data_IF_510581270394
#
_entry.id   IF_510581270394
#
_cell.length_a   1.000
_cell.length_b   1.000
_cell.length_c   1.000
_cell.angle_alpha   90.00
_cell.angle_beta   90.00
_cell.angle_gamma   90.00
#
_symmetry.space_group_name_H-M   'P 1'
#
loop_
_entity.id
_entity.type
_entity.pdbx_description
1 polymer ?
#
# COMPACT_ATOMS: atom_id res chain seq x y z
N UNK A 1 -17.90 -13.88 15.73
CA UNK A 1 -16.71 -13.80 16.96
C UNK A 1 -16.23 -15.16 17.39
N UNK A 2 -16.93 -16.11 17.86
CA UNK A 2 -16.75 -17.41 18.40
C UNK A 2 -15.33 -17.92 17.77
N UNK A 3 -15.34 -17.85 16.38
CA UNK A 3 -14.53 -18.67 15.44
C UNK A 3 -13.44 -17.93 15.70
N UNK A 4 -13.39 -16.30 16.51
CA UNK A 4 -11.84 -15.76 16.42
C UNK A 4 -11.53 -15.48 17.75
N UNK A 5 -11.96 -15.92 18.68
CA UNK A 5 -12.06 -15.42 20.10
C UNK A 5 -10.49 -15.70 20.06
N UNK A 6 -10.10 -17.15 19.90
CA UNK A 6 -8.58 -18.15 20.35
C UNK A 6 -7.70 -17.01 19.51
N UNK A 7 -7.54 -16.39 18.48
CA UNK A 7 -6.90 -15.33 17.67
C UNK A 7 -6.52 -14.40 18.02
N UNK A 8 -5.46 -14.50 18.93
CA UNK A 8 -4.75 -13.55 20.09
C UNK A 8 -3.09 -12.85 19.75
N UNK A 9 -2.92 -11.91 20.70
CA UNK A 9 -0.74 -11.44 20.73
C UNK A 9 -0.49 -13.01 21.09
N UNK A 10 -0.03 -13.75 20.79
CA UNK A 10 0.84 -14.68 21.73
C UNK A 10 2.57 -14.62 22.08
N UNK A 11 3.28 -14.01 20.87
CA UNK A 11 4.71 -13.48 21.04
C UNK A 11 5.51 -12.66 20.70
N UNK A 12 6.13 -12.49 20.41
CA UNK A 12 6.82 -11.09 20.11
C UNK A 12 7.17 -11.09 18.84
N UNK A 13 7.71 -12.31 18.25
CA UNK A 13 8.09 -12.59 16.61
C UNK A 13 8.17 -13.78 16.40
N UNK A 14 7.49 -14.31 15.09
CA UNK A 14 7.88 -15.85 14.71
C UNK A 14 8.92 -16.06 13.64
N UNK A 15 9.49 -14.79 13.55
CA UNK A 15 10.95 -14.87 12.89
C UNK A 15 10.53 -15.63 11.79
N UNK A 16 9.39 -15.43 11.31
CA UNK A 16 8.81 -15.37 9.20
C UNK A 16 9.81 -14.61 8.28
N UNK A 17 10.14 -15.14 7.45
CA UNK A 17 10.70 -14.36 6.29
C UNK A 17 9.33 -14.35 5.03
N UNK A 18 8.29 -14.48 5.63
CA UNK A 18 7.18 -14.18 4.45
C UNK A 18 6.67 -12.66 5.05
N UNK A 19 5.83 -12.52 3.58
CA UNK A 19 5.17 -11.39 3.69
C UNK A 19 4.18 -11.20 2.38
N UNK A 20 3.87 -9.97 2.49
CA UNK A 20 2.61 -9.29 1.57
C UNK A 20 3.02 -8.10 0.92
N UNK A 21 3.20 -8.44 0.14
CA UNK A 21 3.46 -7.17 -1.16
C UNK A 21 2.62 -5.97 -1.11
N UNK A 22 2.79 -4.85 -0.28
CA UNK A 22 1.91 -3.61 -0.58
C UNK A 22 2.32 -2.75 -1.87
N UNK A 23 1.38 -2.06 -1.99
CA UNK A 23 1.49 -1.29 -3.33
C UNK A 23 -0.03 -0.31 -3.34
N UNK A 24 -0.17 1.07 -3.62
CA UNK A 24 -1.13 1.77 -4.06
C UNK A 24 -2.91 1.08 -4.68
N UNK A 25 -3.40 0.89 -4.21
CA UNK A 25 -4.83 0.34 -4.35
C UNK A 25 -5.58 1.73 -5.34
N UNK A 26 -5.57 1.37 -6.67
CA UNK A 26 -6.02 2.06 -7.68
C UNK A 26 -7.37 2.17 -8.46
N UNK A 27 -8.19 2.31 -8.78
CA UNK A 27 -9.55 2.05 -9.54
C UNK A 27 -9.61 3.17 -10.52
N UNK A 28 -9.21 2.18 -11.86
CA UNK A 28 -8.27 3.00 -13.19
C UNK A 28 -6.81 3.82 -12.65
N UNK A 29 -7.44 5.43 -12.83
CA UNK A 29 -6.20 5.91 -12.94
C UNK A 29 -6.39 6.71 -11.65
N UNK A 30 -7.94 6.26 -10.09
CA UNK A 30 -8.07 6.98 -9.27
C UNK A 30 -6.90 6.23 -7.95
N UNK A 31 -6.02 6.71 -7.59
CA UNK A 31 -5.46 6.41 -6.25
C UNK A 31 -6.51 6.31 -5.15
N UNK A 32 -7.37 4.90 -4.59
CA UNK A 32 -8.15 5.07 -3.70
C UNK A 32 -7.51 4.91 -2.07
N UNK A 33 -6.39 4.48 -2.17
CA UNK A 33 -5.63 3.96 -0.92
C UNK A 33 -4.01 4.03 -1.51
N UNK A 34 -3.57 5.02 -1.00
CA UNK A 34 -2.07 5.42 -1.03
C UNK A 34 -1.37 4.34 -0.45
N UNK A 35 -0.10 3.76 -1.03
CA UNK A 35 0.79 3.19 -0.36
C UNK A 35 1.22 3.29 1.45
N UNK A 36 1.61 4.74 1.77
CA UNK A 36 1.86 5.52 2.88
C UNK A 36 0.51 4.33 3.70
N UNK A 37 -0.29 4.47 3.88
CA UNK A 37 -1.75 4.67 4.75
C UNK A 37 -1.57 3.25 4.82
N UNK A 38 -1.52 2.11 3.93
CA UNK A 38 -1.04 0.55 4.12
C UNK A 38 0.06 0.35 4.74
N UNK A 39 1.32 0.85 4.83
CA UNK A 39 2.64 0.63 5.36
C UNK A 39 2.73 0.91 6.97
N UNK A 40 1.92 2.29 7.03
CA UNK A 40 2.53 2.59 8.44
C UNK A 40 2.31 2.01 10.04
N UNK A 41 3.16 1.67 10.58
CA UNK A 41 3.04 0.94 11.34
C UNK A 41 3.03 -0.52 11.33
N UNK A 42 3.49 -1.10 10.19
CA UNK A 42 3.82 -2.53 10.05
C UNK A 42 5.42 -2.34 10.04
N UNK A 43 5.64 -3.42 10.10
CA UNK A 43 7.11 -4.19 10.23
C UNK A 43 7.86 -4.62 9.02
N UNK A 44 8.62 -4.51 8.37
CA UNK A 44 9.46 -4.78 6.89
C UNK A 44 9.87 -6.17 6.71
N UNK A 45 10.19 -7.19 6.03
CA UNK A 45 10.20 -8.40 5.37
C UNK A 45 11.80 -8.10 5.18
N UNK A 46 11.75 -7.60 3.99
CA UNK A 46 13.00 -7.01 3.28
C UNK A 46 13.49 -5.00 3.61
N UNK A 47 14.97 -5.18 3.18
CA UNK A 47 15.37 -3.91 3.36
C UNK A 47 14.57 -3.42 2.21
N UNK A 48 14.31 -1.99 2.61
CA UNK A 48 13.18 -1.11 1.60
C UNK A 48 14.32 -0.31 0.89
N UNK A 49 14.99 0.06 -0.27
CA UNK A 49 15.72 0.36 -1.13
C UNK A 49 15.15 1.46 -2.04
N UNK A 50 15.67 2.42 -2.51
CA UNK A 50 15.17 3.32 -3.46
C UNK A 50 15.82 2.67 -4.57
N UNK A 51 14.87 2.71 -6.04
CA UNK A 51 15.93 1.72 -6.76
C UNK A 51 16.95 2.75 -7.73
N UNK A 52 16.66 3.64 -7.46
CA UNK A 52 17.48 4.69 -8.30
C UNK A 52 18.84 5.43 -8.02
N UNK A 53 18.29 5.60 -6.40
CA UNK A 53 19.77 6.07 -5.85
C UNK A 53 20.65 5.28 -5.02
N UNK A 54 19.95 4.33 -4.33
CA UNK A 54 20.10 2.82 -3.56
C UNK A 54 19.88 3.59 -2.14
N UNK A 55 19.51 4.47 -1.77
CA UNK A 55 19.45 4.70 -0.30
C UNK A 55 18.15 3.91 0.08
N UNK A 56 19.21 3.32 1.44
CA UNK A 56 18.30 2.39 2.18
C UNK A 56 17.63 3.61 3.37
N UNK A 57 15.94 3.43 3.04
CA UNK A 57 15.07 4.19 3.98
C UNK A 57 14.73 3.01 5.34
N UNK A 58 14.88 2.21 5.35
CA UNK A 58 14.52 1.46 6.63
C UNK A 58 15.11 -0.47 6.41
N UNK A 59 15.32 -0.86 7.58
CA UNK A 59 16.29 -2.12 7.29
C UNK A 59 15.39 -3.06 7.35
N UNK A 60 15.71 -4.58 7.58
CA UNK A 60 14.33 -5.58 7.35
C UNK A 60 14.14 -5.64 9.03
N UNK A 61 13.06 -6.05 9.09
CA UNK A 61 12.39 -6.71 10.50
C UNK A 61 12.05 -5.08 11.62
N UNK A 62 12.26 -4.15 10.95
CA UNK A 62 12.16 -2.68 11.38
C UNK A 62 11.05 -2.33 11.14
N UNK A 63 10.87 -1.31 12.11
CA UNK A 63 8.62 -0.71 11.96
C UNK A 63 8.74 0.49 11.16
N UNK A 64 8.06 0.51 10.59
CA UNK A 64 7.75 1.66 9.77
C UNK A 64 6.85 2.98 10.37
N UNK A 65 7.63 3.95 11.03
CA UNK A 65 7.24 5.20 11.50
C UNK A 65 6.63 5.87 10.34
N UNK A 66 6.09 7.06 10.97
CA UNK A 66 4.99 7.92 10.19
C UNK A 66 6.51 8.65 9.22
N UNK A 67 7.69 9.12 10.25
CA UNK A 67 8.19 9.98 9.10
C UNK A 67 9.03 9.37 8.19
N UNK A 68 9.03 7.86 8.33
CA UNK A 68 9.63 6.61 6.92
C UNK A 68 8.78 6.32 5.89
N UNK A 69 7.48 6.48 7.11
CA UNK A 69 6.63 6.55 5.53
C UNK A 69 6.14 7.64 4.64
N UNK A 70 6.31 8.73 5.09
CA UNK A 70 6.46 9.77 4.28
C UNK A 70 7.73 9.84 3.58
N UNK A 71 8.77 9.35 3.45
CA UNK A 71 9.94 9.69 2.57
C UNK A 71 9.30 8.49 1.64
N UNK A 72 9.35 7.82 2.10
CA UNK A 72 8.98 6.40 1.33
C UNK A 72 7.84 7.08 0.41
N UNK A 73 6.33 7.68 0.35
CA UNK A 73 5.83 8.22 -0.38
C UNK A 73 6.35 9.26 -1.34
N UNK A 74 7.61 9.87 -0.73
CA UNK A 74 7.85 10.98 -1.87
C UNK A 74 9.30 10.41 -2.76
N UNK A 75 9.09 9.20 -2.35
CA UNK A 75 10.45 8.34 -2.81
C UNK A 75 10.02 7.53 -4.26
N UNK A 76 10.74 7.01 -5.15
CA UNK A 76 10.19 6.14 -6.59
C UNK A 76 9.65 4.96 -6.12
N UNK A 77 9.33 4.33 -4.72
CA UNK A 77 9.54 3.03 -4.24
C UNK A 77 7.69 3.17 -4.79
N UNK A 78 7.40 1.88 -5.31
CA UNK A 78 5.90 1.45 -5.80
C UNK A 78 5.58 0.59 -4.85
N UNK A 79 6.55 -0.32 -4.46
CA UNK A 79 6.20 -1.43 -3.76
C UNK A 79 6.78 -2.17 -2.26
N UNK A 80 6.19 -1.94 -1.25
CA UNK A 80 6.88 -2.87 -0.03
C UNK A 80 6.52 -3.86 0.59
N UNK A 81 7.20 -4.79 0.54
CA UNK A 81 6.67 -5.95 1.27
C UNK A 81 7.01 -6.11 3.02
N UNK A 82 5.89 -6.39 3.42
CA UNK A 82 5.79 -6.04 5.17
C UNK A 82 5.35 -7.29 5.72
N UNK A 83 5.05 -7.61 6.84
CA UNK A 83 4.96 -8.63 7.96
C UNK A 83 3.61 -8.66 7.63
N UNK A 84 2.93 -9.60 7.80
CA UNK A 84 1.45 -9.42 7.58
C UNK A 84 0.48 -10.84 8.72
N UNK A 85 -0.64 -10.65 9.16
CA UNK A 85 -0.84 -11.65 10.09
C UNK A 85 -1.53 -12.80 9.08
N UNK A 86 -1.43 -12.43 7.96
CA UNK A 86 -2.01 -14.15 7.06
C UNK A 86 -0.34 -15.13 6.41
N UNK A 87 0.63 -14.38 6.79
CA UNK A 87 1.71 -14.87 6.66
C UNK A 87 2.31 -15.15 8.13
N UNK A 88 1.92 -15.00 9.26
CA UNK A 88 2.52 -15.11 10.41
C UNK A 88 2.65 -17.02 10.71
N UNK A 89 3.67 -17.28 11.28
CA UNK A 89 3.84 -18.23 11.94
C UNK A 89 4.27 -19.09 12.48
N UNK A 90 3.45 -18.22 13.42
CA UNK A 90 3.32 -18.45 14.82
C UNK A 90 2.09 -19.30 15.24
N UNK A 91 2.79 -20.84 15.92
CA UNK A 91 1.90 -21.88 16.11
C UNK A 91 0.33 -21.62 16.66
N UNK A 92 0.28 -20.43 17.63
CA UNK A 92 -1.11 -20.56 18.31
C UNK A 92 -0.96 -18.62 18.29
N UNK A 93 -2.48 -18.42 17.92
CA UNK A 93 -2.06 -16.85 17.72
C UNK A 93 -1.61 -15.80 16.60
N UNK A 94 -1.37 -14.91 16.63
CA UNK A 94 -0.30 -13.74 16.05
C UNK A 94 0.96 -13.34 16.66
N UNK A 95 2.02 -13.47 16.24
CA UNK A 95 2.99 -12.44 17.25
C UNK A 95 2.34 -10.89 16.67
N UNK A 96 3.36 -10.24 17.21
CA UNK A 96 3.56 -8.64 17.83
C UNK A 96 3.73 -7.91 16.24
N UNK A 97 5.05 -8.69 15.92
CA UNK A 97 5.71 -7.82 14.35
C UNK A 97 5.00 -8.47 13.43
N UNK A 98 3.95 -9.66 13.10
CA UNK A 98 3.04 -9.72 12.31
C UNK A 98 1.93 -8.63 12.32
N UNK A 99 1.11 -8.36 13.51
CA UNK A 99 0.50 -7.51 13.51
C UNK A 99 0.56 -6.06 13.32
N UNK A 100 1.86 -5.72 13.86
CA UNK A 100 1.98 -4.32 14.24
C UNK A 100 1.34 -3.46 15.02
N UNK A 101 1.30 -1.72 14.51
CA UNK A 101 0.57 -0.88 15.44
C UNK A 101 -1.02 -1.53 16.03
N UNK A 102 -1.32 -1.41 16.80
CA UNK A 102 -2.62 -1.19 16.66
C UNK A 102 -3.77 0.15 16.63
N UNK A 103 -4.21 0.20 15.98
CA UNK A 103 -4.55 1.66 15.22
C UNK A 103 -5.90 2.44 16.19
N UNK A 104 -6.39 1.39 16.93
CA UNK A 104 -7.20 2.35 18.13
C UNK A 104 -6.33 3.08 19.29
N UNK A 105 -4.85 2.47 19.76
CA UNK A 105 -4.30 2.77 21.00
C UNK A 105 -3.09 3.58 20.28
N UNK A 106 -2.70 3.60 18.75
CA UNK A 106 -1.51 3.94 18.22
C UNK A 106 -0.11 3.25 18.90
N UNK A 107 0.23 2.26 19.04
CA UNK A 107 0.95 1.47 19.73
C UNK A 107 0.86 0.08 19.57
N UNK A 108 2.28 -0.10 19.34
CA UNK A 108 2.19 -1.56 19.58
C UNK A 108 2.11 -2.31 19.93
N UNK A 109 1.36 -3.73 19.60
CA UNK A 109 0.09 -4.76 20.24
C UNK A 109 0.89 -5.09 20.97
N UNK A 110 -0.05 -5.85 22.03
CA UNK A 110 0.49 -6.34 23.37
C UNK A 110 0.18 -7.60 23.34
N UNK A 111 1.05 -8.50 24.22
CA UNK A 111 0.82 -9.85 24.54
C UNK A 111 -0.47 -10.03 25.32
N UNK A 112 -1.42 -11.02 24.71
CA UNK A 112 -2.85 -10.65 24.94
C UNK A 112 -4.06 -10.25 24.48
N UNK A 113 -3.15 -9.14 23.55
CA UNK A 113 -4.53 -8.24 22.88
C UNK A 113 -5.21 -9.72 22.02
N UNK A 114 -6.70 -9.49 22.35
CA UNK A 114 -7.78 -10.25 21.55
C UNK A 114 -8.23 -9.40 20.24
N UNK A 115 -7.07 -9.63 18.95
CA UNK A 115 -7.05 -9.07 17.97
C UNK A 115 -7.81 -9.52 16.97
N UNK A 116 -8.39 -11.15 17.11
CA UNK A 116 -9.28 -11.57 16.03
C UNK A 116 -10.80 -11.20 16.83
N UNK A 117 -11.12 -11.26 17.98
CA UNK A 117 -12.08 -10.29 18.18
C UNK A 117 -12.27 -9.04 17.84
N UNK A 118 -11.66 -8.14 17.93
CA UNK A 118 -11.89 -6.62 17.09
C UNK A 118 -11.58 -6.72 15.57
N UNK A 119 -11.20 -7.68 15.03
CA UNK A 119 -11.22 -7.77 13.47
C UNK A 119 -12.49 -8.43 13.36
N UNK A 120 -12.93 -9.05 14.13
CA UNK A 120 -14.77 -9.88 13.71
C UNK A 120 -15.30 -8.89 14.18
N UNK A 121 -15.15 -8.16 14.83
CA UNK A 121 -16.04 -6.85 15.24
C UNK A 121 -16.36 -5.76 14.01
N UNK A 122 -14.87 -5.38 13.91
CA UNK A 122 -15.27 -4.39 12.18
C UNK A 122 -15.61 -4.60 11.08
N UNK A 123 -15.35 -6.18 10.90
CA UNK A 123 -15.78 -7.07 9.94
C UNK A 123 -17.64 -7.31 9.78
N UNK A 124 -17.98 -7.47 10.67
CA UNK A 124 -19.46 -7.74 11.21
C UNK A 124 -20.20 -6.57 11.31
N UNK A 125 -19.83 -5.86 11.99
CA UNK A 125 -21.01 -4.56 11.69
C UNK A 125 -21.22 -3.67 10.90
N UNK A 126 -20.07 -3.35 9.30
CA UNK A 126 -20.72 -2.87 8.78
C UNK A 126 -21.23 -3.74 7.32
N UNK A 127 -21.33 -5.15 7.98
CA UNK A 127 -21.54 -6.56 7.25
C UNK A 127 -23.34 -6.38 7.36
N UNK A 128 -23.73 -6.32 8.76
CA UNK A 128 -25.33 -5.80 8.53
C UNK A 128 -25.75 -4.85 7.97
N UNK A 129 -25.11 -3.26 8.11
CA UNK A 129 -25.87 -2.35 6.87
C UNK A 129 -25.57 -2.90 5.70
N UNK A 130 -24.75 -3.38 5.41
CA UNK A 130 -24.31 -3.68 3.68
C UNK A 130 -25.51 -4.34 3.00
N UNK A 131 -25.87 -5.73 3.80
CA UNK A 131 -27.10 -6.57 3.71
C UNK A 131 -28.46 -5.69 3.91
N UNK A 132 -28.58 -4.82 4.52
CA UNK A 132 -29.81 -4.29 4.48
C UNK A 132 -29.81 -3.19 3.16
N UNK A 133 -28.66 -2.90 2.38
CA UNK A 133 -28.28 -2.12 1.45
C UNK A 133 -28.55 -2.97 -0.17
N UNK A 134 -28.07 -4.02 -0.15
CA UNK A 134 -27.60 -4.60 -1.36
C UNK A 134 -28.93 -5.67 -2.05
N UNK A 135 -29.72 -5.19 -1.39
CA UNK A 135 -30.96 -6.19 -2.20
C UNK A 135 -31.51 -5.35 -4.03
N UNK A 136 -30.58 -4.00 -3.67
CA UNK A 136 -31.52 -3.06 -4.90
C UNK A 136 -30.39 -2.78 -5.94
N UNK A 137 -29.31 -3.04 -5.72
CA UNK A 137 -27.89 -3.18 -6.75
C UNK A 137 -27.66 -4.53 -7.76
N UNK A 138 -28.10 -4.93 -8.32
CA UNK A 138 -27.75 -6.07 -9.09
C UNK A 138 -26.75 -5.43 -10.73
N UNK A 139 -25.55 -5.00 -9.89
CA UNK A 139 -24.59 -4.28 -10.39
C UNK A 139 -24.10 -5.48 -11.67
N UNK A 140 -23.28 -5.28 -13.12
CA UNK A 140 -22.72 -5.74 -13.54
C UNK A 140 -21.71 -5.47 -13.15
N UNK A 141 -20.74 -6.41 -12.88
CA UNK A 141 -19.33 -6.03 -12.52
C UNK A 141 -18.38 -5.88 -14.06
N UNK A 142 -18.40 -4.15 -14.42
CA UNK A 142 -17.81 -3.32 -15.53
C UNK A 142 -16.30 -4.05 -15.29
N UNK A 143 -15.51 -4.97 -16.10
CA UNK A 143 -14.33 -4.90 -16.40
C UNK A 143 -13.52 -3.11 -16.65
N UNK A 144 -12.83 -2.99 -15.65
CA UNK A 144 -12.16 -1.48 -16.17
C UNK A 144 -11.00 -2.11 -17.16
N UNK A 145 -10.91 -1.96 -18.17
CA UNK A 145 -10.10 -2.07 -19.18
C UNK A 145 -9.16 -0.87 -18.56
N UNK A 146 -7.94 -1.60 -18.09
CA UNK A 146 -6.80 -0.50 -17.85
C UNK A 146 -6.28 0.21 -18.96
N UNK A 147 -6.35 1.35 -20.05
CA UNK A 147 -5.83 1.91 -21.19
C UNK A 147 -4.48 1.92 -20.69
N UNK A 148 -3.37 1.50 -21.15
CA UNK A 148 -1.80 1.59 -21.81
C UNK A 148 -1.53 2.49 -21.72
N UNK A 149 -2.28 3.42 -22.65
CA UNK A 149 -1.59 5.13 -22.97
C UNK A 149 -2.46 5.93 -22.96
N UNK A 150 -2.32 7.49 -22.67
CA UNK A 150 -3.10 8.33 -22.56
C UNK A 150 -3.40 9.22 -23.89
N UNK A 151 -4.03 9.81 -24.80
CA UNK A 151 -4.03 10.31 -25.71
C UNK A 151 -4.58 12.20 -25.45
N UNK A 152 -4.02 12.57 -26.30
CA UNK A 152 -4.52 14.10 -25.86
C UNK A 152 -5.06 14.29 -26.78
N UNK A 153 -6.77 15.27 -26.51
CA UNK A 153 -7.95 15.02 -27.60
C UNK A 153 -7.80 16.75 -28.04
N UNK A 154 -6.47 17.34 -27.87
CA UNK A 154 -6.45 18.64 -28.27
C UNK A 154 -4.78 18.86 -28.27
N UNK A 155 -4.28 19.48 -29.23
CA UNK A 155 -3.25 19.84 -29.36
C UNK A 155 -2.58 20.91 -28.46
N UNK A 156 -1.57 21.19 -28.03
CA UNK A 156 -1.43 22.20 -27.01
C UNK A 156 0.16 21.82 -26.65
N UNK A 157 1.11 22.22 -26.06
CA UNK A 157 2.16 22.13 -24.82
C UNK A 157 2.35 21.30 -23.25
N UNK A 158 2.89 20.53 -23.76
CA UNK A 158 3.14 19.11 -22.50
C UNK A 158 3.98 20.41 -21.30
N UNK A 159 3.80 20.48 -20.39
CA UNK A 159 4.17 20.60 -19.23
C UNK A 159 4.25 19.46 -17.89
N UNK A 160 5.64 18.98 -17.64
CA UNK A 160 5.52 18.42 -16.11
C UNK A 160 5.94 18.84 -15.18
N UNK A 161 5.28 18.73 -14.26
CA UNK A 161 5.33 19.10 -12.52
C UNK A 161 6.66 18.80 -12.05
N UNK A 162 7.44 19.65 -11.02
CA UNK A 162 8.18 19.50 -10.92
C UNK A 162 8.91 18.61 -9.63
N UNK A 163 7.49 17.39 -9.40
CA UNK A 163 7.40 16.42 -8.86
C UNK A 163 7.79 15.16 -9.74
N UNK A 164 7.77 15.06 -11.22
CA UNK A 164 8.03 14.05 -11.84
C UNK A 164 9.45 13.77 -12.02
N UNK A 165 9.82 12.93 -11.83
CA UNK A 165 11.15 12.71 -11.73
C UNK A 165 11.24 11.83 -13.60
N UNK A 166 11.99 12.08 -13.97
CA UNK A 166 12.23 11.87 -15.78
C UNK A 166 13.84 10.98 -15.50
N UNK A 167 13.67 9.58 -16.03
CA UNK A 167 14.71 8.94 -16.15
C UNK A 167 15.29 8.65 -17.66
N UNK A 168 16.28 8.82 -18.20
CA UNK A 168 16.49 8.42 -19.35
C UNK A 168 17.43 6.53 -19.48
N UNK A 169 16.26 5.85 -20.50
CA UNK A 169 16.85 4.47 -20.66
C UNK A 169 17.42 4.44 -21.99
N UNK A 170 18.57 4.18 -22.44
CA UNK A 170 19.26 3.83 -23.88
C UNK A 170 19.17 2.67 -23.84
N UNK A 171 18.07 2.16 -24.52
CA UNK A 171 17.38 1.04 -25.29
C UNK A 171 18.90 0.72 -26.83
N UNK A 172 19.40 -0.09 -26.95
CA UNK A 172 20.05 -0.68 -28.14
C UNK A 172 19.24 0.45 -29.68
N UNK A 173 18.42 0.78 -29.45
CA UNK A 173 17.62 1.70 -31.25
C UNK A 173 16.75 2.68 -30.46
N UNK A 174 16.41 3.42 -29.42
CA UNK A 174 15.77 4.25 -29.04
C UNK A 174 16.42 4.77 -27.67
N UNK A 175 16.61 6.06 -27.41
CA UNK A 175 16.23 6.94 -26.28
C UNK A 175 14.46 7.12 -25.81
N UNK A 176 14.53 6.40 -24.25
CA UNK A 176 12.94 6.10 -24.06
C UNK A 176 12.78 6.73 -22.61
N UNK A 177 12.01 7.79 -22.27
CA UNK A 177 12.14 8.78 -21.07
C UNK A 177 10.87 8.07 -20.40
N UNK A 178 11.48 7.88 -19.42
CA UNK A 178 10.74 7.14 -18.26
C UNK A 178 10.02 7.91 -17.31
N UNK A 179 8.48 7.68 -16.90
CA UNK A 179 8.57 8.42 -15.69
C UNK A 179 8.49 7.83 -14.85
N UNK A 180 9.22 7.50 -13.36
CA UNK A 180 9.59 6.70 -12.39
C UNK A 180 8.81 7.85 -10.79
N UNK A 181 7.67 8.56 -10.96
CA UNK A 181 7.52 9.38 -9.73
C UNK A 181 6.09 8.60 -9.42
N UNK A 182 5.05 8.32 -8.46
CA UNK A 182 4.17 8.33 -8.07
C UNK A 182 3.15 9.59 -7.83
N UNK A 183 3.50 10.97 -7.87
CA UNK A 183 2.70 12.08 -7.83
C UNK A 183 3.31 13.52 -8.78
N UNK A 184 3.98 12.52 -10.02
CA UNK A 184 4.19 13.40 -11.31
C UNK A 184 2.57 13.88 -11.78
N UNK A 185 2.51 14.72 -12.02
CA UNK A 185 1.24 15.11 -13.26
C UNK A 185 2.07 15.44 -14.05
N UNK A 186 1.08 15.73 -15.20
CA UNK A 186 1.45 15.86 -16.75
C UNK A 186 0.31 16.93 -17.30
N UNK A 187 0.73 18.46 -17.46
CA UNK A 187 -0.61 19.02 -17.80
C UNK A 187 -0.45 19.25 -19.18
N UNK A 188 -1.18 19.44 -19.50
CA UNK A 188 -1.60 20.10 -21.21
C UNK A 188 -1.95 21.40 -21.04
N UNK A 189 -1.24 22.24 -21.58
CA UNK A 189 -1.80 23.78 -22.12
C UNK A 189 -1.94 23.76 -23.34
N UNK A 190 -2.89 24.93 -22.86
CA UNK A 190 -3.49 25.66 -24.47
C UNK A 190 -2.21 26.24 -24.84
N UNK A 191 -2.46 26.81 -26.32
CA UNK A 191 -1.43 27.59 -27.66
C UNK A 191 -1.76 29.12 -26.60
N UNK A 192 -2.71 29.28 -25.83
CA UNK A 192 -2.62 30.94 -24.85
C UNK A 192 -1.61 31.02 -23.68
N UNK A 193 -1.42 29.88 -22.84
CA UNK A 193 -0.81 29.89 -21.29
C UNK A 193 -1.46 29.50 -20.96
#
# INVERSE_FOLDING_TARGET
VDVAQDVTISQNDCNTIQGVIMQDIKEGEKIIEPLYDRIIGRYVVDDVVDPIDGTIYIKSNELISQKIGEEISKSSIQQVKVRSVLTCEADIGICVKCYGINLATTSLAKHGDAVGIMAAQSIGEPGTQLTLRTFHIGGTASRIVESSHMEAKKDGKIKFSDKLQLLEVKNKNSKDTIAVSRNGKIELLDSNG
#
